data_IF_926685528044
#
_entry.id   IF_926685528044
#
_cell.length_a   1.000
_cell.length_b   1.000
_cell.length_c   1.000
_cell.angle_alpha   90.00
_cell.angle_beta   90.00
_cell.angle_gamma   90.00
#
_symmetry.space_group_name_H-M   'P 1'
#
loop_
_entity.id
_entity.type
_entity.pdbx_description
1 polymer ?
#
# COMPACT_ATOMS: atom_id res chain seq x y z
N UNK A 1 -12.26 -12.23 3.21
CA UNK A 1 -13.05 -13.59 3.22
C UNK A 1 -13.70 -13.61 2.14
N UNK A 2 -14.82 -13.09 2.45
CA UNK A 2 -15.86 -13.50 1.35
C UNK A 2 -14.97 -13.75 -0.19
N UNK A 3 -14.46 -12.98 -0.86
CA UNK A 3 -13.50 -13.67 -1.71
C UNK A 3 -12.84 -15.17 -1.95
N UNK A 4 -12.27 -15.34 -0.84
CA UNK A 4 -12.11 -16.93 -1.19
C UNK A 4 -13.47 -18.07 -1.10
N UNK A 5 -14.72 -17.61 -0.61
CA UNK A 5 -15.94 -17.94 -0.43
C UNK A 5 -16.10 -18.57 -1.99
N UNK A 6 -16.15 -17.14 -2.65
CA UNK A 6 -16.81 -17.73 -4.12
C UNK A 6 -16.16 -18.45 -5.08
N UNK A 7 -15.30 -18.29 -4.84
CA UNK A 7 -14.46 -19.89 -6.07
C UNK A 7 -13.23 -20.37 -5.43
N UNK A 8 -13.35 -21.32 -4.43
CA UNK A 8 -12.25 -22.30 -4.14
C UNK A 8 -11.97 -22.68 -5.04
N UNK A 9 -12.10 -23.33 -6.15
CA UNK A 9 -10.68 -23.63 -6.80
C UNK A 9 -10.26 -23.05 -7.57
N UNK A 10 -9.81 -21.66 -7.57
CA UNK A 10 -9.10 -20.23 -8.11
C UNK A 10 -7.53 -20.63 -8.09
N UNK A 11 -6.64 -20.46 -9.09
CA UNK A 11 -5.12 -20.63 -8.76
C UNK A 11 -4.75 -19.17 -7.57
N UNK A 12 -5.56 -18.26 -7.11
CA UNK A 12 -4.95 -17.72 -5.92
C UNK A 12 -5.70 -18.19 -4.46
N UNK A 13 -6.91 -19.21 -4.73
CA UNK A 13 -7.23 -19.99 -3.24
C UNK A 13 -6.59 -20.67 -3.11
N UNK A 14 -5.79 -21.68 -4.13
CA UNK A 14 -4.71 -23.12 -3.66
C UNK A 14 -3.45 -22.56 -3.49
N UNK A 15 -2.71 -21.04 -3.62
CA UNK A 15 -1.30 -20.33 -3.74
C UNK A 15 -1.93 -19.97 -2.07
N UNK A 16 -3.29 -19.27 -1.09
CA UNK A 16 -3.54 -18.93 -0.07
C UNK A 16 -3.59 -20.32 1.01
N UNK A 17 -3.75 -21.59 0.18
CA UNK A 17 -3.88 -22.55 0.85
C UNK A 17 -2.62 -23.07 1.20
N UNK A 18 -1.84 -23.22 0.04
CA UNK A 18 -0.28 -23.92 0.63
C UNK A 18 0.31 -23.10 1.42
N UNK A 19 0.14 -21.46 1.11
CA UNK A 19 1.13 -20.49 2.06
C UNK A 19 0.45 -20.53 3.37
N UNK A 20 -1.05 -20.73 3.17
CA UNK A 20 -1.69 -21.31 4.85
C UNK A 20 -1.00 -22.25 5.47
N UNK A 21 -0.99 -23.19 4.84
CA UNK A 21 -0.30 -24.69 5.44
C UNK A 21 1.31 -24.70 5.74
N UNK A 22 2.07 -23.81 4.98
CA UNK A 22 3.44 -23.29 5.21
C UNK A 22 3.81 -22.91 6.53
N UNK A 23 3.17 -21.93 6.92
CA UNK A 23 3.11 -20.74 7.87
C UNK A 23 2.03 -21.06 9.11
N UNK A 24 1.28 -21.94 8.89
CA UNK A 24 0.52 -22.45 10.30
C UNK A 24 0.22 -23.59 10.39
N UNK A 25 0.90 -23.86 11.78
CA UNK A 25 1.16 -25.32 12.40
C UNK A 25 -0.26 -25.61 12.70
N UNK A 26 -0.91 -26.82 12.68
CA UNK A 26 -2.00 -27.03 13.91
C UNK A 26 -2.23 -26.42 14.77
N UNK A 27 -1.20 -26.70 15.64
CA UNK A 27 -1.06 -26.40 16.85
C UNK A 27 -1.17 -24.37 17.16
N UNK A 28 -0.93 -24.06 16.07
CA UNK A 28 -0.90 -22.31 15.78
C UNK A 28 -2.39 -21.87 15.34
N UNK A 29 -2.70 -22.91 14.89
CA UNK A 29 -4.51 -22.44 14.27
C UNK A 29 -5.31 -22.18 15.60
N UNK A 30 -5.15 -23.66 16.71
CA UNK A 30 -5.77 -23.43 17.71
C UNK A 30 -5.34 -22.65 18.82
N UNK A 31 -4.53 -21.68 18.93
CA UNK A 31 -3.93 -20.45 19.61
C UNK A 31 -4.51 -19.00 18.68
N UNK A 32 -4.17 -19.44 18.13
CA UNK A 32 -4.82 -18.26 16.83
C UNK A 32 -6.18 -17.80 16.69
N UNK A 33 -7.41 -19.21 16.21
CA UNK A 33 -8.43 -19.03 16.79
C UNK A 33 -8.95 -19.16 18.08
N UNK A 34 -8.56 -19.40 19.35
CA UNK A 34 -8.95 -19.65 20.50
C UNK A 34 -9.21 -18.10 21.17
N UNK A 35 -7.98 -17.24 21.04
CA UNK A 35 -7.42 -15.88 21.69
C UNK A 35 -7.01 -14.79 20.64
N UNK A 36 -7.52 -14.48 19.30
CA UNK A 36 -7.67 -13.44 18.94
C UNK A 36 -9.02 -13.12 18.64
N UNK A 37 -8.88 -11.74 19.55
CA UNK A 37 -10.37 -10.68 18.95
C UNK A 37 -10.10 -10.30 18.01
N UNK A 38 -11.03 -10.55 17.33
CA UNK A 38 -11.44 -10.56 15.74
C UNK A 38 -10.48 -9.22 15.00
N UNK A 39 -10.01 -8.02 15.61
CA UNK A 39 -8.73 -7.75 15.16
C UNK A 39 -7.56 -7.63 14.92
N UNK A 40 -7.16 -8.75 15.85
CA UNK A 40 -6.04 -9.44 15.45
C UNK A 40 -5.78 -10.35 14.08
N UNK A 41 -7.52 -11.09 14.18
CA UNK A 41 -7.35 -12.08 12.69
C UNK A 41 -7.34 -11.02 11.59
N UNK A 42 -7.44 -9.66 11.95
CA UNK A 42 -7.52 -8.83 10.28
C UNK A 42 -6.23 -8.59 10.37
N UNK A 43 -5.36 -7.76 11.21
CA UNK A 43 -4.17 -8.13 11.06
C UNK A 43 -3.08 -8.89 10.60
N UNK A 44 -3.43 -10.01 11.11
CA UNK A 44 -2.91 -11.77 10.50
C UNK A 44 -2.86 -11.80 9.35
N UNK A 45 -4.50 -11.69 8.86
CA UNK A 45 -4.55 -11.63 7.52
C UNK A 45 -3.89 -10.53 6.44
N UNK A 46 -4.03 -9.51 6.89
CA UNK A 46 -3.30 -8.43 5.79
C UNK A 46 -2.01 -8.96 5.79
N UNK A 47 -0.98 -9.31 7.24
CA UNK A 47 0.45 -9.68 7.22
C UNK A 47 0.18 -10.72 5.89
N UNK A 48 -0.55 -11.74 6.51
CA UNK A 48 -0.06 -12.94 5.27
C UNK A 48 -0.71 -12.54 3.96
N UNK A 49 -2.11 -11.91 3.60
CA UNK A 49 -1.90 -11.24 2.01
C UNK A 49 -0.68 -10.83 1.50
N UNK A 50 -0.42 -9.39 2.62
CA UNK A 50 1.15 -8.78 1.94
C UNK A 50 1.89 -9.79 1.21
N UNK A 51 2.17 -10.95 2.29
CA UNK A 51 3.58 -11.92 1.60
C UNK A 51 3.24 -12.95 0.84
N UNK A 52 1.72 -12.59 0.32
CA UNK A 52 1.22 -13.24 -0.31
C UNK A 52 1.27 -12.69 -2.20
N UNK A 53 1.95 -11.45 -1.97
CA UNK A 53 1.89 -10.68 -3.66
C UNK A 53 3.67 -10.75 -4.12
N UNK A 54 3.22 -11.78 -4.94
CA UNK A 54 4.37 -11.81 -5.84
C UNK A 54 4.28 -11.04 -7.03
N UNK A 55 4.78 -9.70 -7.50
CA UNK A 55 5.82 -9.36 -6.29
C UNK A 55 5.77 -8.27 -5.20
N UNK A 56 6.84 -8.35 -4.17
CA UNK A 56 6.86 -7.71 -3.02
C UNK A 56 6.57 -6.29 -3.01
N UNK A 57 5.34 -6.09 -2.60
CA UNK A 57 5.01 -4.52 -2.09
C UNK A 57 6.05 -3.50 -1.57
N UNK A 58 6.51 -2.56 -1.73
CA UNK A 58 7.49 -1.40 -1.20
C UNK A 58 6.56 -0.25 -0.76
N UNK A 59 6.90 0.17 0.12
CA UNK A 59 6.25 1.19 0.30
C UNK A 59 6.94 2.46 0.78
N UNK A 60 6.93 3.58 -0.18
CA UNK A 60 8.21 4.32 0.12
C UNK A 60 7.46 6.19 0.77
N UNK A 61 7.57 6.81 1.46
CA UNK A 61 6.87 7.83 1.81
C UNK A 61 8.16 9.35 1.77
N UNK A 62 7.33 10.22 1.18
CA UNK A 62 8.24 11.46 0.68
C UNK A 62 8.22 12.27 1.73
N UNK A 63 9.42 12.78 2.18
CA UNK A 63 10.10 13.58 3.28
C UNK A 63 9.56 15.27 2.94
N UNK A 64 9.14 15.57 4.13
CA UNK A 64 9.29 17.57 3.51
C UNK A 64 10.41 18.20 3.04
N UNK A 65 10.05 18.84 2.01
CA UNK A 65 11.05 19.92 1.04
C UNK A 65 11.59 19.62 0.10
N UNK A 66 11.79 17.98 -0.31
CA UNK A 66 11.59 17.15 -1.48
C UNK A 66 11.19 17.82 -2.70
N UNK A 67 12.11 18.10 -3.48
CA UNK A 67 11.90 18.81 -5.28
C UNK A 67 10.31 17.93 -5.81
N UNK A 68 9.16 18.33 -6.17
CA UNK A 68 8.06 17.80 -6.55
C UNK A 68 8.68 16.66 -7.87
N UNK A 69 8.57 15.58 -7.89
CA UNK A 69 8.61 14.52 -9.13
C UNK A 69 6.91 14.36 -9.52
N UNK A 70 6.65 15.28 -10.81
CA UNK A 70 5.52 14.24 -10.97
C UNK A 70 5.61 12.71 -11.58
N UNK A 71 6.86 11.71 -11.47
CA UNK A 71 6.50 10.69 -12.24
C UNK A 71 5.97 9.62 -10.41
N UNK A 72 6.85 9.85 -9.17
CA UNK A 72 6.41 9.27 -7.89
C UNK A 72 5.76 9.93 -7.31
N UNK A 73 5.29 10.81 -7.75
CA UNK A 73 3.98 12.23 -7.09
C UNK A 73 2.99 12.81 -7.59
N UNK A 74 1.70 12.77 -7.10
CA UNK A 74 0.54 13.47 -6.77
C UNK A 74 0.07 14.63 -6.21
N UNK A 75 -0.01 15.60 -6.72
CA UNK A 75 -0.52 16.64 -5.91
C UNK A 75 -1.92 16.75 -5.73
N UNK A 76 -2.37 16.38 -4.50
CA UNK A 76 -3.81 16.66 -3.75
C UNK A 76 -4.78 17.55 -4.14
N UNK A 77 -4.13 18.50 -3.92
CA UNK A 77 -5.09 19.97 -4.30
C UNK A 77 -5.46 20.09 -6.10
N UNK A 78 -4.70 18.76 -6.89
CA UNK A 78 -5.08 19.19 -8.86
C UNK A 78 -4.83 20.29 -9.24
N UNK A 79 -4.44 21.31 -8.55
CA UNK A 79 -4.12 22.93 -8.82
C UNK A 79 -3.15 22.86 -9.80
N UNK A 80 -2.10 22.20 -10.42
CA UNK A 80 -1.02 22.01 -10.90
C UNK A 80 -1.16 22.70 -12.65
N UNK A 81 -0.76 23.49 -12.85
CA UNK A 81 -0.71 24.22 -13.69
C UNK A 81 0.63 25.16 -13.70
N UNK A 82 2.15 24.50 -13.48
CA UNK A 82 3.13 24.84 -13.17
C UNK A 82 4.05 25.65 -14.34
N UNK A 83 4.12 26.91 -13.75
CA UNK A 83 4.93 27.38 -15.16
C UNK A 83 6.78 26.71 -15.28
N UNK A 84 7.35 26.62 -16.29
CA UNK A 84 8.43 25.94 -16.57
C UNK A 84 9.60 26.12 -15.20
N UNK A 85 9.43 26.87 -14.78
CA UNK A 85 10.87 27.72 -13.69
C UNK A 85 10.63 27.55 -12.12
N UNK A 86 9.44 26.66 -11.70
CA UNK A 86 9.42 26.84 -9.95
C UNK A 86 9.53 25.55 -9.80
N UNK A 87 10.26 25.17 -9.07
CA UNK A 87 10.39 23.86 -8.18
C UNK A 87 9.84 24.15 -7.47
N UNK A 88 8.45 23.20 -7.45
CA UNK A 88 7.60 23.34 -6.47
C UNK A 88 8.11 22.37 -4.96
N UNK A 89 8.06 22.46 -3.98
CA UNK A 89 8.44 21.28 -3.02
C UNK A 89 7.55 20.71 -2.06
N UNK A 90 7.83 19.64 -1.57
CA UNK A 90 6.68 19.01 -0.60
C UNK A 90 6.64 19.58 0.10
N UNK A 91 5.56 19.74 0.73
CA UNK A 91 4.95 20.00 2.20
C UNK A 91 5.19 19.56 2.97
N UNK A 92 4.02 17.51 2.81
CA UNK A 92 3.78 16.79 3.15
C UNK A 92 3.36 15.68 2.55
N UNK A 93 3.66 14.36 2.91
CA UNK A 93 2.81 13.19 2.57
C UNK A 93 1.34 13.36 3.02
N UNK A 94 0.33 13.03 2.75
CA UNK A 94 -1.04 12.69 2.82
C UNK A 94 -1.12 10.88 2.53
N UNK A 95 -0.60 10.41 1.66
CA UNK A 95 -0.39 8.90 1.31
C UNK A 95 0.74 8.68 0.86
N UNK A 96 1.11 7.33 1.37
CA UNK A 96 2.14 7.28 0.76
C UNK A 96 2.51 6.36 -0.17
N UNK A 97 3.64 6.80 -1.23
CA UNK A 97 3.76 5.95 -2.48
C UNK A 97 3.92 4.51 -2.50
N UNK A 98 3.61 3.65 -3.37
CA UNK A 98 3.80 2.43 -3.54
C UNK A 98 4.46 1.98 -4.47
N UNK A 99 5.29 1.04 -4.64
CA UNK A 99 6.10 0.15 -5.72
C UNK A 99 5.66 -1.08 -5.93
N UNK A 100 4.89 -1.87 -6.59
CA UNK A 100 4.80 -3.22 -6.95
C UNK A 100 5.92 -3.65 -8.33
N UNK A 101 6.48 -4.02 -7.78
CA UNK A 101 7.50 -4.93 -9.22
C UNK A 101 8.31 -3.64 -9.84
N UNK A 102 7.56 -3.43 -11.47
CA UNK A 102 8.21 -1.98 -11.92
C UNK A 102 7.04 -0.86 -11.78
N UNK A 103 5.94 -1.26 -11.46
CA UNK A 103 4.70 0.12 -11.14
C UNK A 103 4.66 0.72 -9.90
N UNK A 104 4.66 2.21 -10.28
CA UNK A 104 4.58 2.63 -9.43
C UNK A 104 3.49 3.58 -9.19
N UNK A 105 2.56 3.28 -7.97
CA UNK A 105 1.70 4.02 -7.61
C UNK A 105 2.29 5.35 -6.70
N UNK A 106 2.08 6.72 -7.68
CA UNK A 106 2.47 7.83 -6.82
C UNK A 106 2.26 7.80 -5.69
N UNK A 107 3.22 8.87 -4.74
CA UNK A 107 2.65 8.99 -3.38
C UNK A 107 1.69 10.39 -3.32
N UNK A 108 0.44 10.96 -2.67
CA UNK A 108 -0.09 12.07 -2.62
C UNK A 108 0.59 12.90 -1.73
N UNK A 109 0.76 13.58 -2.25
CA UNK A 109 1.39 14.55 -1.21
C UNK A 109 1.23 16.41 -1.32
N UNK A 110 0.74 16.76 -0.41
CA UNK A 110 0.83 18.46 -0.22
C UNK A 110 2.20 19.39 -0.53
N UNK A 111 2.03 20.08 -1.90
CA UNK A 111 3.13 21.25 -2.19
C UNK A 111 2.97 22.41 -1.36
N UNK A 112 3.76 22.66 -0.98
CA UNK A 112 4.68 24.10 -0.22
C UNK A 112 4.90 25.53 -1.52
N UNK A 113 4.23 26.27 -1.98
CA UNK A 113 4.74 27.32 -2.34
C UNK A 113 4.18 27.76 -4.29
N UNK A 114 2.99 27.01 -4.49
CA UNK A 114 2.09 27.57 -5.33
C UNK A 114 1.53 29.03 -5.08
N UNK A 115 1.81 30.14 -5.34
CA UNK A 115 1.18 31.42 -5.07
C UNK A 115 0.13 31.08 -6.30
N UNK A 116 -1.16 30.53 -5.50
CA UNK A 116 -2.32 30.67 -6.45
C UNK A 116 -2.33 32.48 -7.04
N UNK A 117 -1.85 32.78 -8.91
CA UNK A 117 -1.80 33.46 -9.48
C UNK A 117 -3.67 33.68 -9.38
N UNK A 118 -4.55 34.62 -9.19
CA UNK A 118 -5.85 34.73 -8.60
C UNK A 118 -6.04 35.14 -10.08
#
# INVERSE_FOLDING_TARGET
MELLRSNPTSEFSRFCEKKYQELIHPAMESSLFCNLDQKASSVWTLHKLAFSFDPIVEIFQVERGVDFSMVFMEDVTRKFTLPAKARAKVGFTVFPGFKVGRTVIQSQVYLNGLKCTE
#
